data_IF_144959456315
#
_entry.id   IF_144959456315
#
_cell.length_a   1.000
_cell.length_b   1.000
_cell.length_c   1.000
_cell.angle_alpha   90.00
_cell.angle_beta   90.00
_cell.angle_gamma   90.00
#
_symmetry.space_group_name_H-M   'P 1'
#
loop_
_entity.id
_entity.type
_entity.pdbx_description
1 polymer ?
#
# COMPACT_ATOMS: atom_id res chain seq x y z
N UNK A 1 -31.08 -5.49 19.49
CA UNK A 1 -29.93 -5.51 19.60
C UNK A 1 -29.31 -4.03 18.68
N UNK A 2 -28.94 -2.67 19.55
CA UNK A 2 -29.04 -1.42 19.27
C UNK A 2 -28.25 -1.31 17.89
N UNK A 3 -28.84 -0.62 16.56
CA UNK A 3 -28.07 -0.74 15.45
C UNK A 3 -26.63 0.32 16.22
N UNK A 4 -25.12 -0.05 15.70
CA UNK A 4 -23.82 0.69 16.31
C UNK A 4 -24.34 1.72 15.85
N UNK A 5 -24.05 2.79 15.98
CA UNK A 5 -23.66 4.82 15.20
C UNK A 5 -22.94 4.37 14.19
N UNK A 6 -23.25 5.47 12.78
CA UNK A 6 -22.17 5.20 12.08
C UNK A 6 -20.86 5.85 12.28
N UNK A 7 -20.23 6.43 13.08
CA UNK A 7 -19.46 7.18 13.89
C UNK A 7 -18.41 6.03 14.87
N UNK A 8 -19.51 5.50 15.92
CA UNK A 8 -18.75 4.41 16.72
C UNK A 8 -18.52 3.60 15.61
N UNK A 9 -18.88 3.37 14.33
CA UNK A 9 -18.92 2.22 13.59
C UNK A 9 -17.49 2.31 12.69
N UNK A 10 -17.23 3.26 12.42
CA UNK A 10 -15.74 4.10 11.77
C UNK A 10 -14.93 3.92 12.77
N UNK A 11 -15.23 4.64 14.50
CA UNK A 11 -14.50 4.09 15.10
C UNK A 11 -13.61 2.50 15.48
N UNK A 12 -14.93 1.76 15.63
CA UNK A 12 -14.10 0.42 15.68
C UNK A 12 -13.31 -0.28 14.71
N UNK A 13 -13.48 0.08 13.25
CA UNK A 13 -13.16 -0.35 12.13
C UNK A 13 -11.60 0.46 12.07
N UNK A 14 -11.64 1.58 12.37
CA UNK A 14 -10.29 2.17 12.59
C UNK A 14 -9.35 1.86 13.66
N UNK A 15 -9.81 1.23 15.21
CA UNK A 15 -9.04 0.93 15.89
C UNK A 15 -8.61 -0.75 15.62
N UNK A 16 -9.71 -1.33 14.67
CA UNK A 16 -9.71 -2.95 14.22
C UNK A 16 -8.23 -3.36 13.37
N UNK A 17 -8.14 -2.18 12.41
CA UNK A 17 -7.55 -2.40 11.22
C UNK A 17 -6.22 -1.16 11.24
N UNK A 18 -6.22 -0.47 12.73
CA UNK A 18 -4.75 -0.08 12.75
C UNK A 18 -3.67 -1.03 13.24
N UNK A 19 -3.85 -2.19 13.54
CA UNK A 19 -3.23 -3.41 13.60
C UNK A 19 -2.37 -3.80 12.45
N UNK A 20 -3.57 -4.35 11.66
CA UNK A 20 -3.19 -4.65 10.23
C UNK A 20 -2.57 -3.52 9.68
N UNK A 21 -2.68 -2.25 9.76
CA UNK A 21 -1.98 -1.57 8.80
C UNK A 21 -0.43 -1.35 9.46
N UNK A 22 -0.50 -1.56 10.92
CA UNK A 22 0.91 -1.95 11.59
C UNK A 22 1.81 -3.01 11.10
N UNK A 23 1.00 -3.46 10.92
CA UNK A 23 1.67 -5.08 10.25
C UNK A 23 2.24 -5.54 9.01
N UNK A 24 0.94 -4.91 8.18
CA UNK A 24 1.23 -4.83 6.63
C UNK A 24 1.99 -3.71 6.08
N UNK A 25 1.86 -2.45 6.32
CA UNK A 25 2.46 -1.57 5.75
C UNK A 25 3.85 -0.47 6.69
N UNK A 26 3.80 -0.30 8.16
CA UNK A 26 4.58 0.50 8.47
C UNK A 26 5.86 -0.77 9.53
N UNK A 27 5.85 -1.85 9.35
CA UNK A 27 6.48 -2.23 9.86
C UNK A 27 7.18 -3.36 8.58
N UNK A 28 7.20 -2.85 7.51
CA UNK A 28 7.47 -3.69 6.26
C UNK A 28 7.66 -2.27 5.20
N UNK A 29 8.86 -2.66 3.93
CA UNK A 29 8.77 -1.40 2.98
C UNK A 29 8.79 -2.63 2.16
N UNK A 30 8.12 -1.32 1.04
CA UNK A 30 7.90 -2.83 -0.64
C UNK A 30 8.79 -1.81 -1.52
N UNK A 31 9.68 -2.74 -2.46
CA UNK A 31 9.81 -1.93 -3.64
C UNK A 31 8.91 -2.32 -5.34
N UNK A 32 8.37 -1.54 -6.01
CA UNK A 32 7.40 -2.16 -6.58
C UNK A 32 7.94 -1.62 -8.44
N UNK A 33 7.37 -2.75 -9.09
CA UNK A 33 7.95 -2.34 -10.22
C UNK A 33 6.79 -2.57 -11.26
N UNK A 34 6.86 -1.80 -12.39
CA UNK A 34 5.82 -2.25 -13.18
C UNK A 34 5.60 -1.67 -14.82
N UNK A 35 5.71 -2.19 -15.28
CA UNK A 35 5.87 -1.49 -17.23
C UNK A 35 4.75 -0.53 -17.04
N UNK A 36 4.06 -0.20 -16.46
CA UNK A 36 3.12 1.32 -16.23
C UNK A 36 3.76 2.31 -15.81
N UNK A 37 4.86 2.28 -15.33
CA UNK A 37 6.09 3.44 -14.58
C UNK A 37 6.42 3.86 -15.64
N UNK A 38 6.54 5.05 -16.36
CA UNK A 38 7.56 5.74 -17.11
C UNK A 38 8.38 6.87 -16.72
N UNK A 39 7.79 7.07 -15.54
CA UNK A 39 9.36 8.37 -15.09
C UNK A 39 10.02 7.95 -13.78
N UNK A 40 9.35 6.54 -13.41
CA UNK A 40 10.53 6.38 -12.31
C UNK A 40 10.41 4.58 -12.91
N UNK A 41 11.38 3.46 -12.24
CA UNK A 41 11.81 2.46 -13.19
C UNK A 41 11.25 1.34 -11.70
N UNK A 42 11.17 1.97 -10.50
CA UNK A 42 10.01 1.35 -9.31
C UNK A 42 10.01 2.47 -8.44
N UNK A 43 9.36 2.01 -7.43
CA UNK A 43 8.59 3.23 -6.41
C UNK A 43 9.20 2.36 -5.13
N UNK A 44 9.57 2.80 -4.34
CA UNK A 44 9.55 2.06 -2.74
C UNK A 44 8.69 2.28 -1.86
N UNK A 45 7.78 1.81 -1.53
CA UNK A 45 6.50 2.59 -0.63
C UNK A 45 7.08 2.25 0.92
N UNK A 46 7.44 3.61 2.05
CA UNK A 46 7.30 3.59 3.15
C UNK A 46 6.19 3.80 4.13
N UNK A 47 5.42 3.22 4.24
CA UNK A 47 4.53 3.97 4.97
C UNK A 47 4.90 4.30 6.43
N UNK A 48 3.79 5.25 6.97
CA UNK A 48 4.27 5.86 8.54
C UNK A 48 3.06 5.98 9.18
N UNK A 49 2.88 5.68 10.62
CA UNK A 49 1.53 5.24 11.11
C UNK A 49 0.90 6.78 11.26
N UNK A 50 1.31 8.14 11.16
CA UNK A 50 1.12 9.15 10.71
C UNK A 50 -0.06 9.41 9.27
N UNK A 51 0.37 8.11 8.66
CA UNK A 51 -0.38 8.47 7.01
C UNK A 51 -1.75 7.87 7.54
N UNK A 52 -1.87 6.92 8.88
CA UNK A 52 -3.40 6.03 8.26
C UNK A 52 -4.76 6.63 8.45
N UNK A 53 -4.71 7.95 9.28
CA UNK A 53 -5.72 8.63 9.23
C UNK A 53 -6.11 8.92 8.00
N UNK A 54 -5.48 9.16 6.88
CA UNK A 54 -5.55 9.46 5.28
C UNK A 54 -6.56 8.81 4.80
N UNK A 55 -6.18 7.59 5.04
CA UNK A 55 -7.01 6.20 4.57
C UNK A 55 -8.47 5.94 4.82
N UNK A 56 -8.84 6.39 6.23
CA UNK A 56 -10.09 6.36 6.91
C UNK A 56 -10.55 7.64 6.44
N UNK A 57 -10.26 8.86 5.52
CA UNK A 57 -10.69 9.63 5.24
C UNK A 57 -11.86 10.47 6.77
N UNK A 58 -11.72 10.43 7.77
CA UNK A 58 -12.22 11.61 8.16
C UNK A 58 -11.41 12.66 8.81
N UNK A 59 -11.87 13.56 9.67
CA UNK A 59 -11.21 14.73 10.30
C UNK A 59 -10.76 14.28 11.81
N UNK A 60 -9.18 14.27 11.90
CA UNK A 60 -8.97 14.11 13.25
C UNK A 60 -9.30 15.54 14.20
N UNK A 61 -9.21 15.53 15.40
CA UNK A 61 -9.44 16.58 16.05
C UNK A 61 -7.59 16.29 16.38
N UNK A 62 -6.68 15.27 17.19
CA UNK A 62 -5.88 15.30 17.77
C UNK A 62 -4.63 15.19 16.66
N UNK A 63 -3.57 15.14 16.71
CA UNK A 63 -2.26 15.07 15.90
C UNK A 63 -2.45 13.22 15.02
N UNK A 64 -2.58 13.46 13.75
CA UNK A 64 -2.15 12.10 13.61
C UNK A 64 -1.49 11.21 13.58
N UNK A 65 -0.23 11.16 14.62
CA UNK A 65 0.68 10.48 14.84
C UNK A 65 -0.84 9.65 16.60
N UNK A 66 -1.11 11.13 17.06
CA UNK A 66 -1.58 10.77 18.17
C UNK A 66 -2.70 9.56 17.79
N UNK A 67 -4.12 10.66 16.91
CA UNK A 67 -5.01 9.24 16.42
C UNK A 67 -4.32 7.91 15.99
N UNK A 68 -3.10 7.55 15.61
CA UNK A 68 -3.09 6.45 14.78
C UNK A 68 -2.57 5.33 16.30
N UNK A 69 -2.29 6.24 17.02
CA UNK A 69 -1.59 5.24 18.53
C UNK A 69 -2.82 5.03 19.83
N UNK A 70 -3.99 6.06 19.48
CA UNK A 70 -5.13 5.91 20.09
C UNK A 70 -5.92 4.95 19.10
N UNK A 71 -5.76 4.95 18.14
CA UNK A 71 -6.44 3.31 17.36
C UNK A 71 -6.08 2.17 17.59
N UNK A 72 -4.46 2.10 17.50
CA UNK A 72 -4.01 0.89 18.06
C UNK A 72 -3.94 0.49 19.68
N UNK A 73 -3.88 1.15 20.73
CA UNK A 73 -4.49 0.73 21.78
C UNK A 73 -5.37 0.49 21.94
N UNK A 74 -6.83 0.86 21.02
CA UNK A 74 -7.72 0.98 21.06
C UNK A 74 -8.70 1.76 22.24
N UNK A 75 -8.09 3.04 22.11
CA UNK A 75 -8.52 4.11 23.15
C UNK A 75 -9.29 5.40 22.35
N UNK A 76 -8.89 5.19 20.95
CA UNK A 76 -9.46 6.12 20.88
C UNK A 76 -11.48 6.17 20.68
N UNK A 77 -11.85 8.04 20.78
CA UNK A 77 -12.97 8.67 21.07
C UNK A 77 -13.85 8.79 20.24
N UNK A 78 -14.78 8.97 20.31
CA UNK A 78 -15.57 9.47 19.02
C UNK A 78 -15.51 11.63 19.04
N UNK A 79 -14.95 11.80 20.62
CA UNK A 79 -15.37 13.16 20.62
C UNK A 79 -13.59 13.64 19.53
N UNK A 80 -12.93 12.84 19.36
CA UNK A 80 -11.42 13.16 19.27
C UNK A 80 -11.73 13.15 17.16
N UNK A 81 -12.69 12.62 16.69
CA UNK A 81 -12.71 13.26 15.27
C UNK A 81 -14.00 13.33 14.54
N UNK A 82 -14.28 14.25 13.50
CA UNK A 82 -15.65 14.46 13.00
C UNK A 82 -15.61 14.30 11.39
N UNK A 83 -16.78 14.73 10.55
CA UNK A 83 -17.04 14.53 9.58
C UNK A 83 -16.53 15.72 9.05
N UNK A 84 -16.40 16.96 9.36
CA UNK A 84 -15.98 18.05 8.91
C UNK A 84 -14.96 18.48 8.08
N UNK A 85 -15.06 18.86 6.99
CA UNK A 85 -13.71 19.52 5.86
C UNK A 85 -14.21 20.67 5.48
N UNK A 86 -13.40 21.86 5.50
CA UNK A 86 -13.35 23.09 4.85
C UNK A 86 -13.92 22.79 3.26
N UNK A 87 -14.88 23.85 2.98
CA UNK A 87 -14.90 23.42 1.31
C UNK A 87 -15.83 22.10 1.06
N UNK A 88 -16.12 21.02 2.14
CA UNK A 88 -16.79 19.93 1.74
C UNK A 88 -18.02 20.17 2.76
N UNK A 89 -19.65 19.40 2.29
CA UNK A 89 -20.50 19.00 2.76
C UNK A 89 -20.16 17.81 3.61
N UNK A 90 -20.28 17.47 4.80
CA UNK A 90 -20.56 16.33 5.93
C UNK A 90 -21.47 15.33 5.40
N UNK A 91 -22.17 15.25 4.75
CA UNK A 91 -22.71 14.01 3.41
C UNK A 91 -21.94 13.64 2.77
N UNK A 92 -21.57 14.05 2.08
CA UNK A 92 -20.27 13.95 1.15
C UNK A 92 -18.87 13.29 1.76
N UNK A 93 -18.63 13.49 2.90
CA UNK A 93 -17.62 12.99 3.72
C UNK A 93 -17.97 11.76 4.35
N UNK A 94 -19.18 11.81 5.43
CA UNK A 94 -19.80 10.48 5.37
C UNK A 94 -19.66 10.01 3.99
N UNK A 95 -20.02 10.08 3.39
CA UNK A 95 -20.24 9.23 2.05
C UNK A 95 -18.87 8.61 1.30
N UNK A 96 -18.02 9.50 1.69
CA UNK A 96 -16.23 8.65 1.36
C UNK A 96 -15.91 8.24 2.46
N UNK A 97 -16.01 8.38 3.57
CA UNK A 97 -15.71 7.60 5.07
C UNK A 97 -16.44 6.32 4.73
N UNK A 98 -17.30 6.31 4.53
CA UNK A 98 -18.01 5.31 4.33
C UNK A 98 -17.54 3.95 3.45
N UNK A 99 -17.34 4.46 2.12
CA UNK A 99 -16.68 3.46 1.22
C UNK A 99 -15.31 3.25 1.40
N UNK A 100 -14.72 4.40 1.86
CA UNK A 100 -13.24 4.07 2.70
C UNK A 100 -12.88 2.57 3.85
N UNK A 101 -13.84 2.73 4.53
CA UNK A 101 -14.11 1.81 5.75
C UNK A 101 -14.51 0.97 5.37
N UNK A 102 -14.96 0.52 4.27
CA UNK A 102 -15.99 -0.70 4.00
C UNK A 102 -14.85 -1.50 2.87
N UNK A 103 -13.88 -1.26 2.56
CA UNK A 103 -12.54 -1.64 1.71
C UNK A 103 -11.17 -1.34 2.44
N UNK A 104 -11.05 -1.09 3.75
CA UNK A 104 -9.95 -0.58 4.28
C UNK A 104 -9.26 -1.88 5.17
N UNK A 105 -10.47 -3.04 5.44
CA UNK A 105 -9.32 -4.70 5.32
C UNK A 105 -8.95 -5.12 3.88
N UNK A 106 -9.28 -4.81 2.96
CA UNK A 106 -9.35 -5.60 1.85
C UNK A 106 -7.76 -4.40 1.37
N UNK A 107 -7.57 -3.74 1.93
CA UNK A 107 -6.01 -2.87 1.74
C UNK A 107 -4.95 -3.77 1.84
N UNK A 108 -5.24 -4.53 2.95
CA UNK A 108 -4.24 -4.87 4.07
C UNK A 108 -3.28 -6.44 2.88
N UNK A 109 -4.05 -7.04 2.23
CA UNK A 109 -4.13 -7.96 1.25
C UNK A 109 -3.51 -7.40 -0.20
N UNK A 110 -3.61 -6.39 -0.46
CA UNK A 110 -3.37 -5.54 -1.20
C UNK A 110 -2.30 -6.40 -2.36
N UNK A 111 -1.27 -6.48 -1.55
CA UNK A 111 0.30 -6.71 -2.42
C UNK A 111 0.13 -8.45 -3.08
N UNK A 112 -0.74 -9.54 -2.22
CA UNK A 112 -0.85 -10.68 -2.47
C UNK A 112 -1.65 -10.91 -3.57
N UNK A 113 -2.68 -9.87 -4.47
CA UNK A 113 -3.20 -10.42 -5.60
C UNK A 113 -2.67 -10.29 -6.68
N UNK A 114 -3.52 -10.60 -7.57
CA UNK A 114 -3.22 -10.00 -9.17
C UNK A 114 -3.44 -8.51 -9.01
N UNK A 115 -2.57 -7.59 -9.33
CA UNK A 115 -2.50 -6.12 -9.07
C UNK A 115 -2.31 -5.26 -10.17
N UNK A 116 -2.84 -4.34 -10.76
CA UNK A 116 -2.63 -3.41 -11.73
C UNK A 116 -2.34 -1.75 -10.65
N UNK A 117 -1.44 -1.31 -11.56
CA UNK A 117 -0.72 0.03 -11.34
C UNK A 117 -0.92 0.79 -12.59
N UNK A 118 -1.23 2.26 -11.95
CA UNK A 118 -1.06 3.21 -13.12
C UNK A 118 -0.03 4.29 -12.11
N UNK A 119 0.90 4.83 -13.30
CA UNK A 119 1.80 6.23 -12.47
C UNK A 119 0.93 7.54 -13.17
N UNK A 120 0.99 8.18 -12.36
CA UNK A 120 0.76 9.78 -12.33
C UNK A 120 -0.56 9.64 -12.36
N UNK A 121 -1.42 8.93 -11.00
CA UNK A 121 -2.65 8.78 -10.77
C UNK A 121 -3.74 10.26 -10.42
N UNK A 122 -4.31 10.40 -11.66
CA UNK A 122 -5.04 11.65 -11.14
C UNK A 122 -6.71 11.04 -11.10
N UNK A 123 -7.38 11.09 -10.18
CA UNK A 123 -8.90 10.83 -10.27
C UNK A 123 -9.90 11.95 -9.49
N UNK A 124 -10.80 12.97 -10.16
CA UNK A 124 -11.04 14.02 -9.28
C UNK A 124 -9.88 15.25 -9.16
N UNK A 125 -10.49 15.02 -7.51
CA UNK A 125 -9.06 16.05 -7.08
C UNK A 125 -7.94 15.03 -6.40
N UNK A 126 -7.92 13.54 -6.85
CA UNK A 126 -6.97 13.27 -6.21
C UNK A 126 -5.82 12.96 -7.18
N UNK A 127 -4.95 13.37 -6.23
CA UNK A 127 -3.66 13.75 -7.22
C UNK A 127 -2.59 12.51 -6.79
N UNK A 128 -2.25 11.46 -7.58
CA UNK A 128 -0.84 10.50 -6.57
C UNK A 128 0.28 10.01 -7.51
N UNK A 129 1.55 9.88 -7.31
CA UNK A 129 3.20 9.65 -8.00
C UNK A 129 2.40 7.91 -8.65
N UNK A 130 1.68 7.21 -7.96
CA UNK A 130 1.44 6.37 -8.83
C UNK A 130 0.30 6.14 -7.65
N UNK A 131 -0.89 4.66 -8.43
CA UNK A 131 -1.89 3.79 -7.59
C UNK A 131 -1.83 2.22 -8.54
N UNK A 132 -1.91 1.30 -7.64
CA UNK A 132 -2.69 0.23 -7.44
C UNK A 132 -3.91 -0.04 -7.27
N UNK A 133 -4.53 -1.31 -7.54
CA UNK A 133 -5.73 -1.46 -7.76
C UNK A 133 -5.51 -2.98 -7.85
N UNK A 134 -6.59 -4.42 -6.86
CA UNK A 134 -7.36 -5.49 -7.06
C UNK A 134 -8.24 -5.52 -7.61
N UNK A 135 -8.82 -4.55 -8.26
CA UNK A 135 -10.01 -4.39 -8.01
C UNK A 135 -11.11 -4.09 -6.76
N UNK A 136 -10.84 -4.50 -5.71
CA UNK A 136 -11.60 -4.38 -4.62
C UNK A 136 -11.15 -2.88 -4.72
N UNK A 137 -10.16 -2.52 -4.35
CA UNK A 137 -10.15 -1.03 -4.21
C UNK A 137 -8.78 -0.68 -4.76
N UNK A 138 -8.51 0.64 -4.91
CA UNK A 138 -7.45 1.46 -5.37
C UNK A 138 -6.83 2.40 -4.40
N UNK A 139 -5.52 2.13 -4.10
CA UNK A 139 -4.50 2.83 -3.00
C UNK A 139 -4.05 3.78 -3.80
N UNK A 140 -3.63 5.17 -3.18
CA UNK A 140 -2.86 5.69 -4.30
C UNK A 140 -1.83 6.34 -3.13
N UNK A 141 -0.50 6.52 -3.91
CA UNK A 141 0.31 7.20 -3.04
C UNK A 141 0.98 8.35 -3.41
N UNK A 142 1.89 9.21 -2.93
CA UNK A 142 2.71 10.42 -3.27
C UNK A 142 3.60 10.02 -2.64
N UNK A 143 4.99 10.32 -3.76
CA UNK A 143 6.12 10.72 -3.57
C UNK A 143 7.40 11.12 -2.91
N UNK A 144 7.38 11.55 -1.34
CA UNK A 144 8.50 12.13 -1.04
C UNK A 144 9.42 11.86 0.23
N UNK A 145 10.63 11.72 -0.09
CA UNK A 145 10.99 11.26 -0.75
C UNK A 145 10.91 9.23 -1.44
N UNK A 146 10.19 8.81 0.03
CA UNK A 146 9.54 7.71 -0.44
C UNK A 146 8.10 7.67 -0.98
N UNK A 147 7.54 6.49 -1.39
CA UNK A 147 6.35 6.54 -1.36
C UNK A 147 5.32 6.14 -0.27
N UNK A 148 4.34 6.90 -0.07
CA UNK A 148 3.76 6.75 1.36
C UNK A 148 1.87 6.49 0.80
N UNK A 149 1.17 5.79 1.71
CA UNK A 149 -0.26 5.64 1.20
C UNK A 149 -0.85 7.05 1.02
N UNK A 150 -1.45 7.27 0.57
CA UNK A 150 -2.42 8.80 0.64
C UNK A 150 -4.21 8.68 0.38
N UNK A 151 -4.88 8.05 0.13
CA UNK A 151 -5.98 7.95 -0.59
C UNK A 151 -5.95 6.20 -0.84
N UNK A 152 -7.23 5.94 -0.40
CA UNK A 152 -7.60 4.47 -0.33
C UNK A 152 -9.24 4.93 -1.01
N UNK A 153 -9.50 4.44 -2.43
CA UNK A 153 -11.19 4.59 -2.94
C UNK A 153 -11.29 2.75 -3.07
N UNK A 154 -12.75 2.58 -3.27
CA UNK A 154 -13.49 1.69 -3.18
C UNK A 154 -13.68 1.21 -4.80
N UNK A 155 -13.48 0.01 -5.27
CA UNK A 155 -13.23 -0.63 -6.63
C UNK A 155 -12.17 -0.26 -7.29
N UNK A 156 -12.26 -0.74 -8.30
CA UNK A 156 -10.68 0.07 -9.21
C UNK A 156 -11.68 1.53 -10.14
N UNK A 157 -9.94 2.30 -9.84
CA UNK A 157 -10.05 3.57 -10.01
C UNK A 157 -9.29 3.72 -11.37
N UNK A 158 -7.94 3.04 -11.31
CA UNK A 158 -7.35 3.24 -12.30
C UNK A 158 -8.20 3.37 -13.46
N UNK A 159 -6.88 4.04 -14.39
CA UNK A 159 -7.41 4.58 -15.86
C UNK A 159 -7.18 3.47 -16.74
N UNK A 160 -8.41 2.57 -17.44
CA UNK A 160 -7.53 1.43 -18.44
C UNK A 160 -7.33 1.38 -19.45
N UNK A 161 -6.91 2.45 -19.80
CA UNK A 161 -5.83 2.53 -20.94
C UNK A 161 -4.43 2.91 -20.46
N UNK A 162 -4.17 3.43 -19.21
CA UNK A 162 -2.98 3.60 -18.43
C UNK A 162 -2.63 2.22 -17.60
N UNK A 163 -3.67 1.68 -16.68
CA UNK A 163 -3.14 0.36 -16.23
C UNK A 163 -1.88 -0.40 -16.78
N UNK A 164 -1.40 -0.97 -16.32
CA UNK A 164 -0.89 -2.56 -16.46
C UNK A 164 -0.74 -3.37 -15.37
N UNK A 165 -0.18 -4.18 -15.39
CA UNK A 165 -0.19 -5.54 -14.43
C UNK A 165 1.58 -4.83 -13.36
N UNK A 166 1.39 -4.83 -12.49
CA UNK A 166 2.27 -5.24 -11.44
C UNK A 166 3.41 -6.61 -11.50
N UNK A 167 4.38 -5.87 -12.07
CA UNK A 167 5.78 -7.20 -12.44
C UNK A 167 6.33 -7.69 -11.69
N UNK A 168 6.26 -6.57 -10.56
CA UNK A 168 7.53 -7.41 -9.34
C UNK A 168 7.26 -6.50 -7.87
N UNK A 169 6.88 -7.06 -6.75
CA UNK A 169 6.99 -6.76 -5.79
C UNK A 169 7.78 -7.56 -4.82
N UNK A 170 8.87 -6.44 -4.05
CA UNK A 170 9.53 -6.91 -2.84
C UNK A 170 9.33 -6.25 -1.79
N UNK A 171 10.03 -7.07 -0.88
CA UNK A 171 9.30 -6.37 0.90
C UNK A 171 11.14 -7.17 1.31
N UNK A 172 10.71 -5.70 2.66
CA UNK A 172 11.85 -6.41 3.67
C UNK A 172 10.88 -5.25 4.63
N UNK A 173 11.65 -6.45 6.05
CA UNK A 173 11.78 -5.01 7.28
C UNK A 173 11.90 -4.22 7.09
N UNK A 174 11.00 -2.91 7.87
CA UNK A 174 11.80 -1.52 7.91
C UNK A 174 13.38 -1.11 8.43
N UNK A 175 13.69 -2.22 9.44
CA UNK A 175 14.83 -1.67 9.79
C UNK A 175 16.63 -2.22 8.93
N UNK A 176 15.52 -3.39 8.15
CA UNK A 176 16.17 -4.15 7.05
C UNK A 176 17.25 -2.76 6.06
N UNK A 177 18.11 -2.80 5.62
CA UNK A 177 18.99 -2.06 4.69
C UNK A 177 18.37 -2.39 3.31
N UNK A 178 18.16 -3.70 2.63
CA UNK A 178 17.81 -4.40 1.29
C UNK A 178 16.17 -5.00 1.51
N UNK A 179 16.15 -5.12 0.55
CA UNK A 179 15.32 -6.24 -0.31
C UNK A 179 15.63 -7.44 0.00
N UNK A 180 14.46 -8.47 0.51
CA UNK A 180 15.07 -10.06 0.73
C UNK A 180 14.06 -11.34 0.42
N UNK A 181 12.79 -10.56 -0.07
CA UNK A 181 11.70 -11.72 -0.16
C UNK A 181 10.81 -10.88 -1.47
N UNK A 182 10.75 -11.75 -2.25
CA UNK A 182 9.66 -11.79 -3.26
C UNK A 182 8.24 -11.61 -3.05
N UNK A 183 7.53 -11.05 -2.95
CA UNK A 183 5.46 -11.08 -2.78
C UNK A 183 5.11 -11.16 -4.13
N UNK A 184 5.49 -10.59 -5.12
CA UNK A 184 4.76 -10.76 -6.63
C UNK A 184 5.87 -10.98 -7.53
N UNK A 185 6.22 -11.92 -8.59
CA UNK A 185 7.34 -12.00 -9.70
C UNK A 185 7.50 -13.07 -9.01
N UNK A 186 9.02 -13.47 -10.26
CA UNK A 186 9.73 -14.77 -10.13
C UNK A 186 11.12 -14.18 -10.33
N UNK A 187 11.77 -14.98 -10.13
CA UNK A 187 13.69 -15.04 -10.84
C UNK A 187 13.27 -14.08 -12.09
N UNK A 188 12.93 -14.65 -13.23
CA UNK A 188 13.09 -14.22 -14.26
C UNK A 188 12.47 -13.26 -14.26
N UNK A 189 11.23 -12.16 -13.83
CA UNK A 189 10.80 -11.12 -13.97
C UNK A 189 12.02 -10.53 -12.94
N UNK A 190 12.28 -10.51 -11.43
CA UNK A 190 13.33 -10.38 -10.83
C UNK A 190 14.51 -9.63 -11.47
N UNK A 191 15.11 -10.62 -12.61
CA UNK A 191 16.61 -10.67 -13.36
C UNK A 191 15.93 -9.12 -14.64
N UNK A 192 14.70 -9.47 -14.96
CA UNK A 192 14.45 -7.94 -16.00
C UNK A 192 15.10 -6.59 -15.26
N UNK A 193 14.50 -6.35 -14.07
CA UNK A 193 14.49 -5.29 -13.20
C UNK A 193 16.50 -5.21 -12.40
N UNK A 194 17.15 -6.15 -12.55
CA UNK A 194 17.87 -5.93 -11.97
C UNK A 194 19.07 -5.47 -11.65
N UNK A 195 19.70 -4.90 -13.28
CA UNK A 195 20.41 -3.50 -13.12
C UNK A 195 19.76 -2.15 -12.47
N UNK A 196 18.35 -1.97 -12.60
CA UNK A 196 17.88 -0.78 -12.06
C UNK A 196 17.79 -0.68 -10.55
N UNK A 197 17.63 -1.93 -9.48
CA UNK A 197 17.75 -2.41 -8.39
C UNK A 197 18.16 -2.75 -7.78
N UNK A 198 19.60 -3.55 -8.43
CA UNK A 198 20.58 -4.34 -7.38
C UNK A 198 21.18 -3.57 -6.35
N UNK A 199 21.29 -2.27 -6.15
CA UNK A 199 21.44 -1.57 -5.26
C UNK A 199 20.82 -1.54 -4.06
N UNK A 200 19.82 -1.81 -4.18
CA UNK A 200 18.08 -2.36 -3.25
C UNK A 200 17.83 -3.38 -2.51
N UNK A 201 18.80 -4.83 -3.59
CA UNK A 201 18.39 -6.21 -3.01
C UNK A 201 19.13 -6.83 -2.73
N UNK A 202 19.50 -7.81 -1.55
CA UNK A 202 20.19 -8.92 -1.27
C UNK A 202 20.71 -9.58 -1.98
N UNK A 203 21.94 -9.99 -2.54
CA UNK A 203 22.10 -10.70 -3.30
C UNK A 203 21.58 -11.94 -3.52
N UNK A 204 22.11 -12.50 -2.40
CA UNK A 204 20.86 -14.61 -2.16
C UNK A 204 19.48 -14.40 -3.17
N UNK A 205 19.22 -13.33 -3.18
CA UNK A 205 17.40 -13.42 -3.57
C UNK A 205 18.10 -14.07 -5.22
N UNK A 206 19.32 -14.29 -5.75
CA UNK A 206 20.01 -14.61 -7.44
C UNK A 206 20.08 -15.94 -6.73
N UNK A 207 20.85 -16.51 -5.48
CA UNK A 207 21.59 -17.57 -5.53
C UNK A 207 21.22 -19.26 -5.93
N UNK A 208 19.69 -18.99 -5.34
CA UNK A 208 18.82 -20.54 -6.34
C UNK A 208 19.06 -20.85 -7.71
N UNK A 209 19.39 -20.13 -8.55
CA UNK A 209 19.58 -20.17 -9.58
C UNK A 209 21.04 -20.78 -10.14
N UNK A 210 22.13 -20.14 -9.06
CA UNK A 210 23.67 -20.72 -9.41
C UNK A 210 23.67 -22.13 -9.07
N UNK A 211 22.98 -22.53 -8.11
CA UNK A 211 22.92 -23.43 -7.80
C UNK A 211 22.59 -24.82 -8.18
N UNK A 212 21.28 -24.54 -9.05
CA UNK A 212 20.15 -25.22 -10.24
C UNK A 212 21.12 -25.09 -11.25
N UNK A 213 21.52 -23.65 -11.79
CA UNK A 213 22.74 -24.11 -13.34
C UNK A 213 24.18 -25.23 -12.77
N UNK A 214 24.84 -24.84 -12.16
CA UNK A 214 26.04 -25.32 -11.76
C UNK A 214 25.59 -26.60 -11.61
N UNK A 215 24.18 -27.37 -10.89
CA UNK A 215 24.35 -28.76 -11.11
C UNK A 215 23.42 -29.32 -12.08
N UNK A 216 22.90 -28.86 -13.05
CA UNK A 216 23.14 -29.06 -15.02
C UNK A 216 23.87 -28.85 -15.83
N UNK A 217 25.25 -28.19 -15.30
CA UNK A 217 26.77 -28.34 -15.87
C UNK A 217 26.68 -29.78 -15.95
N UNK A 218 27.42 -29.99 -14.16
CA UNK A 218 27.33 -30.78 -13.84
C UNK A 218 26.71 -32.28 -13.70
N UNK A 219 25.48 -32.32 -14.06
CA UNK A 219 24.97 -33.82 -15.09
C UNK A 219 25.10 -33.87 -16.69
N UNK A 220 25.49 -32.69 -17.15
CA UNK A 220 25.74 -33.50 -18.43
C UNK A 220 26.86 -34.41 -19.30
N UNK A 221 27.83 -33.72 -17.96
CA UNK A 221 29.37 -34.64 -18.02
C UNK A 221 29.39 -36.51 -17.50
N UNK A 222 28.27 -36.70 -17.49
CA UNK A 222 28.47 -38.01 -17.32
C UNK A 222 28.05 -39.40 -18.16
#
# INVERSE_FOLDING_TARGET
>A
MSQVSFKERVKNIAIQESKNYKAYYVDYCYLVCSSAFAKQHYYIIEAKEDNYEHLLGVNSLIPPQDFFDKCYNGTLQESEFNFQKRGKSEKSIIGSVRRKIKVLPNMMNLFYGNIKAQETFIKNQVCCSFATSDNICTLGFISTPKSRPMTLLKGNELDFTKMKDVDLILRKQKEKHKFDEIIIGDLKVLWNYYEKIKEHIVESLFQEKIEIIQSQEQGESA
#
